data_IF_164067008676
#
_entry.id   IF_164067008676
#
_cell.length_a   1.000
_cell.length_b   1.000
_cell.length_c   1.000
_cell.angle_alpha   90.00
_cell.angle_beta   90.00
_cell.angle_gamma   90.00
#
_symmetry.space_group_name_H-M   'P 1'
#
loop_
_entity.id
_entity.type
_entity.pdbx_description
1 polymer ?
#
# COMPACT_ATOMS: atom_id res chain seq x y z
N UNK A 1 0.07 25.76 7.20
CA UNK A 1 0.83 26.24 8.37
C UNK A 1 1.97 25.92 8.12
N UNK A 2 3.48 26.26 8.44
CA UNK A 2 4.40 25.68 8.02
C UNK A 2 4.78 24.41 9.83
N UNK A 3 5.82 23.15 8.98
CA UNK A 3 6.20 22.38 10.57
C UNK A 3 7.19 23.53 11.43
N UNK A 4 6.54 22.77 12.49
CA UNK A 4 7.33 24.18 13.85
C UNK A 4 8.43 23.20 14.36
N UNK A 5 9.55 23.87 14.99
CA UNK A 5 10.76 22.70 15.86
C UNK A 5 9.72 22.15 16.45
N UNK A 6 8.82 21.72 17.40
CA UNK A 6 8.73 21.02 18.35
C UNK A 6 7.89 19.89 17.21
N UNK A 7 7.09 20.02 16.70
CA UNK A 7 6.42 18.39 15.65
C UNK A 7 7.81 18.11 15.36
N UNK A 8 8.57 19.09 14.78
CA UNK A 8 9.72 18.05 14.21
C UNK A 8 10.49 17.57 14.95
N UNK A 9 10.62 17.81 16.35
CA UNK A 9 11.61 17.23 17.55
C UNK A 9 10.98 15.84 17.93
N UNK A 10 9.47 16.04 17.65
CA UNK A 10 8.62 14.84 18.16
C UNK A 10 8.38 13.63 17.05
N UNK A 11 8.39 13.85 15.93
CA UNK A 11 8.77 13.32 14.88
C UNK A 11 10.11 12.26 15.00
N UNK A 12 11.17 13.12 15.29
CA UNK A 12 12.27 12.66 14.98
C UNK A 12 12.46 11.75 16.55
N UNK A 13 11.96 12.03 18.20
CA UNK A 13 11.90 11.37 18.66
C UNK A 13 11.50 9.71 18.21
N UNK A 14 10.16 9.96 17.36
CA UNK A 14 10.19 8.30 17.51
C UNK A 14 10.90 7.53 16.15
N UNK A 15 11.21 8.11 15.03
CA UNK A 15 12.50 7.56 14.13
C UNK A 15 13.58 7.25 14.49
N UNK A 16 14.17 8.35 15.38
CA UNK A 16 15.52 7.88 15.20
C UNK A 16 16.20 6.46 15.89
N UNK A 17 15.51 5.78 17.03
CA UNK A 17 15.62 4.43 17.00
C UNK A 17 15.73 3.37 15.94
N UNK A 18 15.21 3.67 14.47
CA UNK A 18 14.76 3.06 13.92
C UNK A 18 15.77 3.48 11.99
N UNK A 19 16.62 4.36 12.24
CA UNK A 19 17.06 5.10 11.39
C UNK A 19 18.81 6.26 11.54
N UNK A 20 19.55 6.15 10.85
CA UNK A 20 20.69 6.88 10.97
C UNK A 20 20.57 7.94 9.86
N UNK A 21 19.43 7.78 8.91
CA UNK A 21 19.73 9.20 8.00
C UNK A 21 18.31 8.86 7.50
N UNK A 22 17.60 10.69 7.73
CA UNK A 22 16.11 10.60 6.96
C UNK A 22 16.75 11.63 5.53
N UNK A 23 15.85 12.03 4.84
CA UNK A 23 15.34 12.76 3.69
C UNK A 23 14.63 13.45 3.74
N UNK A 24 14.67 14.72 3.51
CA UNK A 24 13.74 16.28 3.60
C UNK A 24 13.68 16.57 1.69
N UNK A 25 12.35 16.76 1.27
CA UNK A 25 11.43 17.59 0.01
C UNK A 25 11.72 18.79 -0.20
N UNK A 26 11.94 19.75 0.49
CA UNK A 26 12.42 20.71 0.66
C UNK A 26 13.56 21.77 1.69
N UNK A 27 13.47 23.01 1.12
CA UNK A 27 14.89 23.30 2.22
C UNK A 27 13.55 24.84 2.79
N UNK A 28 12.33 25.08 2.36
CA UNK A 28 11.54 25.92 3.33
C UNK A 28 10.23 25.62 3.61
N UNK A 29 9.69 26.70 4.52
CA UNK A 29 8.44 26.61 5.05
C UNK A 29 8.60 25.75 6.64
N UNK A 30 9.44 25.79 6.96
CA UNK A 30 9.77 24.88 8.40
C UNK A 30 11.20 23.90 7.88
N UNK A 31 11.17 23.33 7.16
CA UNK A 31 11.70 22.38 6.58
C UNK A 31 13.16 22.74 6.73
N UNK A 32 13.56 24.15 6.60
CA UNK A 32 15.01 24.67 7.13
C UNK A 32 15.49 24.70 8.54
N UNK A 33 14.35 23.87 9.69
CA UNK A 33 15.01 23.71 10.98
C UNK A 33 15.29 22.37 10.96
N UNK A 34 15.07 21.37 10.02
CA UNK A 34 15.04 20.10 10.01
C UNK A 34 16.56 19.56 10.21
N UNK A 35 17.39 20.07 9.51
CA UNK A 35 19.12 19.73 9.55
C UNK A 35 19.70 19.69 10.89
N UNK A 36 19.17 21.31 11.27
CA UNK A 36 19.36 21.48 13.21
C UNK A 36 19.26 20.36 13.68
N UNK A 37 17.91 19.92 13.93
CA UNK A 37 17.47 19.42 14.86
C UNK A 37 17.45 17.64 15.14
N UNK A 38 17.51 17.52 13.52
CA UNK A 38 18.19 15.74 13.55
C UNK A 38 20.01 15.97 13.63
N UNK A 39 20.84 16.51 13.66
CA UNK A 39 21.95 16.70 14.51
C UNK A 39 22.04 16.27 16.14
N UNK A 40 20.90 16.87 16.73
CA UNK A 40 20.53 16.71 18.36
C UNK A 40 20.02 15.04 18.51
N UNK A 41 20.21 14.35 17.42
CA UNK A 41 19.57 12.98 17.04
C UNK A 41 20.22 12.34 16.85
N UNK A 42 21.48 12.65 16.46
CA UNK A 42 22.73 11.82 15.66
C UNK A 42 22.56 11.48 14.24
N UNK A 43 21.15 12.20 13.76
CA UNK A 43 20.77 11.73 12.11
C UNK A 43 21.23 12.75 11.21
N UNK A 44 21.99 11.74 10.21
CA UNK A 44 22.30 12.49 9.00
C UNK A 44 21.52 12.69 8.12
N UNK A 45 21.44 13.90 7.23
CA UNK A 45 19.96 14.48 6.09
C UNK A 45 20.41 14.17 4.57
N UNK A 46 19.55 13.59 3.75
CA UNK A 46 19.58 13.96 2.30
C UNK A 46 18.48 15.30 2.28
N UNK A 47 19.45 16.57 2.02
CA UNK A 47 18.86 17.39 1.48
C UNK A 47 17.99 17.80 0.71
N UNK A 48 16.42 17.89 0.71
CA UNK A 48 16.09 18.04 -0.49
C UNK A 48 15.80 19.54 -1.00
N UNK A 49 15.93 20.00 -2.06
CA UNK A 49 15.57 21.46 -2.82
C UNK A 49 14.26 21.22 -3.44
N UNK A 50 13.18 21.72 -3.38
CA UNK A 50 11.89 21.53 -4.10
C UNK A 50 12.30 22.03 -5.10
N UNK A 51 11.69 22.16 -6.59
CA UNK A 51 11.59 22.53 -7.67
C UNK A 51 10.37 22.34 -8.72
N UNK A 52 9.69 23.10 -8.49
CA UNK A 52 8.31 23.05 -8.94
C UNK A 52 8.28 23.69 -11.04
N UNK A 53 9.27 24.67 -11.28
CA UNK A 53 8.78 25.39 -12.36
C UNK A 53 9.07 26.82 -11.95
N UNK A 54 8.73 26.92 -10.55
CA UNK A 54 7.74 28.63 -10.04
C UNK A 54 9.42 29.30 -9.86
N UNK A 55 10.11 30.10 -10.83
CA UNK A 55 10.71 30.89 -10.43
C UNK A 55 10.83 31.79 -9.26
N UNK A 56 10.48 32.14 -8.01
CA UNK A 56 10.65 32.99 -7.30
C UNK A 56 10.74 31.81 -6.19
N UNK A 57 9.77 30.86 -6.17
CA UNK A 57 9.94 29.94 -5.26
C UNK A 57 11.03 28.88 -5.29
N UNK A 58 11.19 28.21 -6.80
CA UNK A 58 13.08 27.52 -6.83
C UNK A 58 13.82 28.29 -6.43
N UNK A 59 14.17 29.55 -6.44
CA UNK A 59 15.27 30.54 -5.65
C UNK A 59 15.38 30.48 -4.27
N UNK A 60 14.07 30.56 -3.75
CA UNK A 60 14.36 30.16 -2.31
C UNK A 60 14.71 29.16 -2.08
N UNK A 61 14.14 28.07 -2.21
CA UNK A 61 14.27 26.91 -2.33
C UNK A 61 15.93 26.49 -2.62
N UNK A 62 16.67 27.01 -3.44
CA UNK A 62 17.65 26.66 -3.77
C UNK A 62 19.12 27.15 -3.13
N UNK A 63 18.59 28.40 -2.46
CA UNK A 63 18.74 29.59 -1.80
C UNK A 63 19.32 28.63 -0.24
N UNK A 64 17.98 28.20 0.28
CA UNK A 64 18.34 27.71 1.48
C UNK A 64 18.40 26.78 1.25
N UNK A 65 18.41 25.92 0.35
CA UNK A 65 19.21 24.73 0.60
C UNK A 65 20.31 24.27 0.74
N UNK A 66 21.35 25.23 -0.67
CA UNK A 66 22.71 25.97 -0.58
C UNK A 66 22.94 25.90 0.85
N UNK A 67 22.66 26.86 1.49
CA UNK A 67 22.74 27.50 2.80
C UNK A 67 22.82 26.46 3.89
N UNK A 68 21.63 25.98 3.76
CA UNK A 68 21.70 24.87 4.77
C UNK A 68 22.95 23.89 4.66
N UNK A 69 23.22 23.43 3.41
CA UNK A 69 24.05 22.02 3.62
C UNK A 69 25.79 23.23 3.45
N UNK A 70 25.93 24.20 3.63
CA UNK A 70 27.18 25.29 3.87
C UNK A 70 27.23 25.31 5.92
N UNK A 71 26.15 25.46 5.76
CA UNK A 71 25.98 24.97 7.19
C UNK A 71 26.04 24.04 8.26
N UNK A 72 25.17 22.51 8.25
CA UNK A 72 25.05 21.98 8.47
C UNK A 72 26.13 20.49 7.77
N UNK A 73 26.84 20.22 8.61
CA UNK A 73 28.00 19.03 8.88
C UNK A 73 27.21 17.56 8.70
N UNK A 74 26.43 17.75 9.19
CA UNK A 74 25.09 16.03 9.05
C UNK A 74 24.35 16.33 7.74
N UNK A 75 24.42 17.14 6.98
CA UNK A 75 23.83 17.15 5.62
C UNK A 75 24.90 16.33 4.63
N UNK A 76 24.32 14.98 4.51
CA UNK A 76 25.54 14.27 3.57
C UNK A 76 25.72 14.44 1.95
N UNK A 77 24.08 14.71 1.73
CA UNK A 77 23.69 15.00 0.62
C UNK A 77 23.03 15.98 0.03
N UNK A 78 22.87 16.49 -1.42
CA UNK A 78 21.63 17.35 -1.70
C UNK A 78 20.86 16.78 -2.75
N UNK A 79 19.61 17.13 -2.84
CA UNK A 79 19.00 16.53 -3.84
C UNK A 79 17.86 17.67 -4.48
N UNK A 80 18.48 17.93 -5.88
CA UNK A 80 17.90 19.21 -6.35
C UNK A 80 16.83 18.30 -7.25
N UNK A 81 15.31 19.13 -7.10
CA UNK A 81 14.52 18.23 -7.71
C UNK A 81 13.76 17.10 -7.55
N UNK A 82 12.56 16.33 -7.31
CA UNK A 82 12.03 15.78 -6.82
C UNK A 82 10.87 15.39 -7.98
N UNK A 83 11.47 14.43 -8.67
CA UNK A 83 10.32 13.76 -9.85
C UNK A 83 9.95 14.97 -11.07
N UNK A 84 11.24 16.06 -10.93
CA UNK A 84 10.36 16.91 -11.77
C UNK A 84 10.53 17.39 -13.51
N UNK A 85 11.28 16.40 -13.73
CA UNK A 85 10.80 15.83 -15.18
C UNK A 85 9.68 14.60 -15.20
N UNK A 86 9.95 13.92 -14.45
CA UNK A 86 8.39 12.84 -14.63
C UNK A 86 6.72 14.19 -14.54
N UNK A 87 7.44 14.92 -13.43
CA UNK A 87 6.23 15.59 -13.19
C UNK A 87 5.81 16.95 -14.55
N UNK A 88 6.91 16.95 -15.50
CA UNK A 88 7.08 18.03 -16.62
C UNK A 88 7.12 19.16 -15.74
N UNK A 89 7.62 19.54 -14.98
CA UNK A 89 8.23 20.91 -14.31
C UNK A 89 9.23 21.78 -14.69
N UNK A 90 9.65 20.97 -14.96
CA UNK A 90 11.53 21.14 -15.73
C UNK A 90 11.96 20.22 -16.90
N UNK A 91 12.28 20.89 -17.66
CA UNK A 91 13.22 20.56 -19.25
C UNK A 91 14.45 19.73 -18.41
N UNK A 92 15.12 18.22 -19.13
CA UNK A 92 16.53 18.06 -18.44
C UNK A 92 17.19 19.14 -18.50
N UNK A 93 17.14 19.91 -19.49
CA UNK A 93 18.47 20.90 -19.57
C UNK A 93 18.07 21.95 -18.40
N UNK A 94 17.23 22.46 -18.07
CA UNK A 94 16.92 23.38 -16.97
C UNK A 94 17.25 22.52 -16.06
N UNK A 95 17.07 21.41 -15.59
CA UNK A 95 16.91 20.27 -14.07
C UNK A 95 18.32 20.25 -14.25
N UNK A 96 19.60 19.63 -15.33
CA UNK A 96 20.92 20.11 -15.69
C UNK A 96 21.15 21.26 -14.66
N UNK A 97 20.87 22.00 -15.22
CA UNK A 97 21.54 23.23 -14.81
C UNK A 97 21.80 23.99 -13.59
N UNK A 98 20.49 23.97 -12.89
CA UNK A 98 20.26 23.96 -11.42
C UNK A 98 21.20 22.77 -10.58
N UNK A 99 21.15 21.92 -11.42
CA UNK A 99 22.24 21.04 -10.35
C UNK A 99 23.50 21.35 -10.76
N UNK A 100 24.21 21.71 -11.44
CA UNK A 100 25.60 22.28 -11.73
C UNK A 100 25.59 23.24 -10.93
N UNK A 101 24.64 24.30 -10.91
CA UNK A 101 24.46 25.56 -9.99
C UNK A 101 24.97 25.10 -8.53
N UNK A 102 24.05 24.20 -8.08
CA UNK A 102 24.24 23.84 -6.77
C UNK A 102 25.43 22.99 -6.25
N UNK A 103 26.24 22.00 -7.27
CA UNK A 103 27.15 21.45 -7.40
C UNK A 103 28.27 22.34 -7.57
N UNK A 104 28.46 23.66 -8.06
CA UNK A 104 29.59 24.61 -7.67
C UNK A 104 29.87 25.39 -6.10
N UNK A 105 28.68 25.59 -5.46
CA UNK A 105 28.55 26.10 -4.06
C UNK A 105 29.00 25.37 -3.28
N UNK A 106 28.76 23.53 -2.86
CA UNK A 106 28.28 22.70 -2.05
C UNK A 106 29.85 21.75 -2.13
N UNK A 107 30.13 21.14 -1.40
CA UNK A 107 30.98 20.29 -0.78
C UNK A 107 30.44 18.58 -0.77
N UNK A 108 29.20 18.32 -0.66
CA UNK A 108 28.55 18.03 -0.86
C UNK A 108 27.99 16.69 -2.18
N UNK A 109 28.16 15.46 -1.92
CA UNK A 109 27.37 14.98 -3.16
C UNK A 109 26.07 15.84 -3.70
N UNK A 110 25.83 15.69 -4.77
CA UNK A 110 24.46 16.38 -5.61
C UNK A 110 23.90 15.68 -6.59
N UNK A 111 22.61 15.41 -6.12
CA UNK A 111 21.70 14.48 -7.36
C UNK A 111 20.76 15.45 -7.56
N UNK A 112 19.24 14.73 -8.49
CA UNK A 112 17.78 14.95 -8.28
C UNK A 112 17.59 13.43 -7.96
N UNK A 113 16.28 13.55 -7.79
CA UNK A 113 15.24 12.20 -7.36
C UNK A 113 14.65 11.79 -8.48
N UNK A 114 14.25 10.79 -9.45
CA UNK A 114 13.57 10.58 -10.35
C UNK A 114 13.10 9.34 -10.15
N UNK A 115 11.90 8.73 -10.91
CA UNK A 115 11.47 7.53 -11.30
C UNK A 115 12.54 6.92 -12.42
N UNK A 116 12.66 5.73 -11.71
CA UNK A 116 13.01 5.04 -12.57
C UNK A 116 13.31 4.66 -14.31
N UNK A 117 12.56 5.04 -14.99
CA UNK A 117 12.43 5.32 -16.36
C UNK A 117 12.65 6.42 -16.80
N UNK A 118 12.92 7.31 -16.17
CA UNK A 118 13.77 8.45 -16.60
C UNK A 118 14.88 8.63 -16.30
N UNK A 119 15.46 7.61 -15.39
CA UNK A 119 16.94 7.80 -15.52
C UNK A 119 17.46 6.82 -16.47
N UNK A 120 16.63 6.08 -17.16
CA UNK A 120 16.56 5.20 -18.28
C UNK A 120 16.91 6.31 -19.97
N UNK A 121 16.05 6.79 -20.05
CA UNK A 121 15.47 8.10 -20.95
C UNK A 121 16.75 9.09 -21.28
N UNK A 122 16.97 8.95 -20.02
CA UNK A 122 17.80 10.74 -20.29
C UNK A 122 18.96 10.01 -19.46
N UNK A 123 19.99 9.59 -20.67
CA UNK A 123 21.66 9.63 -19.68
C UNK A 123 22.22 10.80 -20.02
N UNK A 124 22.11 11.95 -20.18
CA UNK A 124 22.80 13.11 -20.25
C UNK A 124 22.52 13.63 -18.48
N UNK A 125 21.34 13.15 -17.87
CA UNK A 125 20.68 13.54 -16.49
C UNK A 125 21.56 12.40 -15.58
N UNK A 126 22.02 11.77 -15.69
CA UNK A 126 23.24 10.37 -14.99
C UNK A 126 24.41 11.12 -15.26
N UNK A 127 24.83 11.61 -16.30
CA UNK A 127 26.06 12.39 -16.33
C UNK A 127 26.06 13.71 -15.48
N UNK A 128 25.07 14.12 -15.36
CA UNK A 128 25.09 15.67 -14.58
C UNK A 128 25.31 15.46 -12.49
N UNK A 129 24.93 14.57 -12.17
CA UNK A 129 24.80 14.27 -11.28
C UNK A 129 25.98 12.91 -10.28
N UNK A 130 26.17 13.09 -9.19
CA UNK A 130 27.24 12.13 -8.54
C UNK A 130 26.67 10.92 -8.33
N UNK A 131 25.51 10.77 -7.99
CA UNK A 131 24.66 9.34 -7.92
C UNK A 131 23.62 9.45 -8.28
N UNK A 132 23.09 8.49 -8.55
CA UNK A 132 21.27 8.01 -8.94
C UNK A 132 20.66 7.75 -7.72
N UNK A 133 19.60 8.76 -7.56
CA UNK A 133 18.46 8.69 -6.37
C UNK A 133 17.52 8.50 -7.35
N UNK A 134 16.91 7.21 -7.39
CA UNK A 134 15.80 6.25 -7.89
C UNK A 134 14.49 6.07 -7.38
N UNK A 135 13.44 6.56 -7.55
CA UNK A 135 12.33 6.18 -7.34
C UNK A 135 11.54 5.05 -7.76
N UNK A 136 11.50 3.60 -7.15
CA UNK A 136 10.78 2.44 -7.59
C UNK A 136 9.71 1.96 -6.62
N UNK A 137 8.52 2.47 -7.55
CA UNK A 137 7.09 2.08 -6.46
C UNK A 137 6.36 1.02 -6.96
N UNK A 138 6.31 -0.04 -7.26
CA UNK A 138 5.46 -1.39 -7.58
C UNK A 138 3.92 -0.82 -7.15
N UNK A 139 3.56 -0.81 -6.68
CA UNK A 139 2.23 0.20 -6.12
C UNK A 139 1.59 0.91 -7.61
N UNK A 140 2.34 1.82 -7.96
CA UNK A 140 1.89 2.76 -8.91
C UNK A 140 1.99 1.90 -10.09
N UNK A 141 2.59 1.28 -10.25
CA UNK A 141 3.00 0.14 -11.61
C UNK A 141 1.67 -0.77 -11.60
N UNK A 142 0.92 -1.01 -10.73
CA UNK A 142 -0.16 -2.13 -10.35
C UNK A 142 0.19 -3.33 -10.32
N UNK A 143 1.54 -3.54 -9.61
CA UNK A 143 2.26 -4.85 -9.50
C UNK A 143 1.31 -5.88 -8.11
N UNK A 144 1.51 -6.69 -8.06
CA UNK A 144 1.21 -7.86 -6.90
C UNK A 144 2.13 -7.39 -5.78
N UNK A 145 2.09 -7.44 -4.57
CA UNK A 145 2.62 -7.31 -3.27
C UNK A 145 4.23 -8.12 -3.43
N UNK A 146 3.61 -9.79 -3.72
CA UNK A 146 4.60 -10.71 -4.03
C UNK A 146 5.47 -10.41 -5.05
N UNK A 147 5.13 -9.76 -6.23
CA UNK A 147 6.13 -9.09 -7.37
C UNK A 147 7.11 -7.97 -6.82
N UNK A 148 7.06 -6.98 -5.60
CA UNK A 148 7.26 -5.75 -5.90
C UNK A 148 8.43 -6.15 -5.57
N UNK A 149 9.30 -6.36 -4.33
CA UNK A 149 10.89 -6.51 -3.92
C UNK A 149 11.48 -7.22 -5.16
N UNK A 150 10.96 -8.08 -6.02
CA UNK A 150 11.81 -8.84 -7.11
C UNK A 150 11.89 -8.00 -8.29
N UNK A 151 11.10 -7.21 -8.26
CA UNK A 151 10.90 -5.67 -9.71
C UNK A 151 11.85 -5.05 -8.85
N UNK A 152 11.56 -4.46 -8.22
CA UNK A 152 12.70 -3.18 -7.49
C UNK A 152 14.15 -3.62 -7.72
N UNK A 153 14.27 -5.12 -7.17
CA UNK A 153 15.70 -5.86 -7.37
C UNK A 153 16.48 -5.83 -8.93
N UNK A 154 15.03 -5.70 -9.70
CA UNK A 154 15.50 -5.93 -11.46
C UNK A 154 15.75 -4.62 -11.64
N UNK A 155 15.01 -3.83 -11.19
CA UNK A 155 15.49 -2.57 -11.98
C UNK A 155 16.43 -2.13 -11.55
N UNK A 156 17.02 -2.29 -10.24
CA UNK A 156 18.67 -1.94 -9.89
C UNK A 156 19.70 -2.12 -10.43
N UNK A 157 19.93 -3.67 -10.49
CA UNK A 157 20.13 -4.98 -11.77
C UNK A 157 20.76 -3.86 -13.03
N UNK A 158 19.13 -3.07 -13.35
CA UNK A 158 18.92 -2.68 -14.94
C UNK A 158 20.00 -1.65 -15.01
N UNK A 159 19.85 -0.92 -14.11
CA UNK A 159 20.63 0.72 -13.73
C UNK A 159 21.81 0.47 -13.42
N UNK A 160 22.21 -0.43 -12.68
CA UNK A 160 23.24 -0.88 -12.50
C UNK A 160 24.45 -1.64 -13.82
N UNK A 161 23.86 -2.31 -14.27
CA UNK A 161 24.41 -2.62 -16.25
C UNK A 161 24.26 -1.26 -16.72
N UNK A 162 23.52 -0.36 -16.48
CA UNK A 162 23.37 0.99 -17.62
C UNK A 162 24.59 1.48 -17.30
N UNK A 163 24.62 1.97 -15.81
CA UNK A 163 25.49 2.93 -15.41
C UNK A 163 26.73 2.53 -14.87
N UNK A 164 27.63 1.73 -14.99
CA UNK A 164 29.08 0.86 -14.49
C UNK A 164 29.64 1.84 -13.38
N UNK A 165 29.97 1.73 -12.22
CA UNK A 165 30.56 2.40 -11.57
C UNK A 165 30.00 3.44 -10.80
N UNK A 166 28.26 4.03 -11.45
CA UNK A 166 27.91 4.62 -10.44
C UNK A 166 27.14 4.52 -9.58
N UNK A 167 27.39 5.02 -8.43
CA UNK A 167 26.29 4.92 -7.55
C UNK A 167 24.98 5.05 -7.17
N UNK A 168 24.21 4.25 -7.01
CA UNK A 168 22.68 3.83 -6.85
C UNK A 168 21.74 4.22 -5.75
N UNK A 169 20.95 4.75 -4.79
CA UNK A 169 20.05 4.61 -3.85
C UNK A 169 18.99 4.89 -4.26
N UNK A 170 18.13 3.71 -4.08
CA UNK A 170 16.91 3.49 -4.10
C UNK A 170 16.13 4.77 -3.18
N UNK A 171 15.75 5.71 -3.42
CA UNK A 171 15.51 6.81 -2.76
C UNK A 171 14.54 7.00 -2.60
N UNK A 172 13.29 6.20 -3.00
CA UNK A 172 11.76 5.80 -2.73
C UNK A 172 11.63 4.56 -2.94
N UNK A 173 11.21 3.79 -1.86
CA UNK A 173 10.49 2.39 -2.17
C UNK A 173 9.60 2.43 -1.06
N UNK A 174 8.24 1.95 -1.44
CA UNK A 174 6.99 1.69 -0.42
C UNK A 174 5.71 1.54 -1.40
N UNK A 175 4.92 1.15 -0.26
CA UNK A 175 3.79 0.14 -0.25
C UNK A 175 2.39 0.96 0.72
N UNK A 176 1.59 1.18 0.23
CA UNK A 176 0.49 1.94 0.89
C UNK A 176 -0.42 0.78 1.90
N UNK A 177 -0.83 0.93 3.31
CA UNK A 177 -1.55 0.05 3.94
C UNK A 177 -2.61 0.71 4.01
N UNK A 178 -3.62 1.26 2.98
CA UNK A 178 -4.94 1.81 3.05
C UNK A 178 -5.05 1.95 1.36
N UNK A 179 -6.08 2.29 0.73
CA UNK A 179 -6.43 2.90 -0.09
C UNK A 179 -7.66 1.94 -1.32
N UNK A 180 -7.72 2.07 -2.20
CA UNK A 180 -7.88 1.49 -3.68
C UNK A 180 -6.99 0.96 -4.34
N UNK A 181 -7.83 -0.38 -4.43
CA UNK A 181 -6.37 -1.11 -5.72
C UNK A 181 -5.96 -0.66 -7.06
N UNK A 182 -5.00 -0.80 -7.45
CA UNK A 182 -4.64 -0.21 -8.78
C UNK A 182 -3.79 -1.34 -9.43
N UNK A 183 -4.96 -1.85 -10.58
CA UNK A 183 -4.55 -3.48 -11.05
C UNK A 183 -4.47 -4.36 -9.86
N UNK A 184 -3.20 -5.45 -9.79
CA UNK A 184 -2.79 -6.09 -8.98
C UNK A 184 -2.40 -5.54 -7.74
N UNK A 185 -2.15 -4.52 -7.61
CA UNK A 185 -1.57 -3.93 -6.23
C UNK A 185 -2.65 -3.42 -5.19
N UNK A 186 -2.44 -4.50 -4.49
CA UNK A 186 -3.40 -4.24 -3.27
C UNK A 186 -2.62 -3.45 -1.82
N UNK A 187 -3.48 -2.83 -1.73
CA UNK A 187 -2.95 -1.17 -0.47
C UNK A 187 -3.62 -2.47 0.97
N UNK A 188 -3.05 -2.68 1.99
CA UNK A 188 -3.45 -3.02 3.23
C UNK A 188 -2.05 -3.17 3.80
N UNK A 189 -2.36 -3.36 5.17
CA UNK A 189 -1.50 -3.30 6.24
C UNK A 189 -0.38 -4.86 5.96
N UNK A 190 -0.79 -5.81 6.00
CA UNK A 190 -0.05 -6.98 5.88
C UNK A 190 0.66 -6.81 4.42
N UNK A 191 0.19 -6.55 3.13
CA UNK A 191 0.79 -6.25 2.26
C UNK A 191 1.89 -5.46 2.32
N UNK A 192 1.44 -4.50 3.26
CA UNK A 192 2.94 -3.48 3.35
C UNK A 192 3.82 -4.01 4.32
N UNK A 193 3.18 -4.44 5.92
CA UNK A 193 4.47 -4.96 6.07
C UNK A 193 5.27 -5.77 5.91
N UNK A 194 4.70 -6.81 4.93
CA UNK A 194 5.75 -8.12 4.26
C UNK A 194 6.31 -7.54 3.01
N UNK A 195 5.95 -6.49 1.81
CA UNK A 195 6.68 -5.89 1.09
C UNK A 195 7.60 -4.91 1.19
N UNK A 196 7.50 -4.48 2.60
CA UNK A 196 8.88 -3.53 3.28
C UNK A 196 9.57 -4.09 3.93
N UNK A 197 9.60 -5.21 4.95
CA UNK A 197 10.23 -6.09 5.02
C UNK A 197 11.10 -6.88 4.37
N UNK A 198 10.63 -7.40 3.32
CA UNK A 198 11.05 -8.30 2.25
C UNK A 198 12.19 -7.39 1.66
N UNK A 199 11.75 -6.08 1.07
CA UNK A 199 12.88 -4.86 0.02
C UNK A 199 13.74 -4.87 0.98
N UNK A 200 13.23 -4.46 2.74
CA UNK A 200 14.60 -4.52 3.68
C UNK A 200 16.06 -5.06 3.48
N UNK A 201 15.26 -6.42 4.12
CA UNK A 201 16.13 -7.92 3.89
C UNK A 201 16.72 -8.10 2.52
N UNK A 202 16.26 -7.90 1.34
CA UNK A 202 16.82 -8.04 -0.10
C UNK A 202 17.38 -6.65 -0.11
N UNK A 203 17.36 -5.61 -0.09
CA UNK A 203 18.51 -4.57 0.15
C UNK A 203 19.84 -4.43 0.77
N UNK A 204 19.68 -5.40 1.91
CA UNK A 204 20.60 -5.62 3.03
C UNK A 204 21.58 -6.04 2.17
N UNK A 205 21.18 -7.64 2.03
CA UNK A 205 21.99 -8.49 1.16
C UNK A 205 22.62 -8.29 -0.35
N UNK A 206 21.96 -7.64 -0.74
CA UNK A 206 22.18 -6.38 -1.89
C UNK A 206 23.33 -5.90 -1.92
N UNK A 207 23.40 -4.97 -0.58
CA UNK A 207 24.61 -3.67 -0.24
C UNK A 207 23.58 -2.63 -0.96
N UNK A 208 22.40 -2.52 -1.27
CA UNK A 208 21.82 -1.21 -1.84
C UNK A 208 21.24 0.08 -0.66
N UNK A 209 21.99 1.09 -0.54
CA UNK A 209 21.68 2.18 -0.15
C UNK A 209 19.93 2.25 -0.29
N UNK A 210 19.26 2.94 0.42
CA UNK A 210 18.04 3.11 0.49
C UNK A 210 16.88 4.01 1.35
N UNK A 211 15.76 3.89 1.04
CA UNK A 211 14.76 5.43 1.65
C UNK A 211 13.81 4.60 1.52
N UNK A 212 12.69 4.56 2.79
CA UNK A 212 11.31 4.10 3.05
C UNK A 212 10.42 5.30 3.06
N UNK A 213 9.70 5.59 1.46
CA UNK A 213 8.38 6.04 1.39
C UNK A 213 7.20 6.17 2.23
N UNK A 214 6.73 6.35 3.50
CA UNK A 214 7.16 7.22 4.16
C UNK A 214 7.20 7.27 5.92
N UNK A 215 7.61 7.88 6.87
CA UNK A 215 7.96 7.74 7.72
C UNK A 215 6.30 7.94 8.62
N UNK A 216 5.54 8.66 8.42
CA UNK A 216 4.43 8.76 9.35
C UNK A 216 3.34 8.99 7.96
N UNK A 217 1.80 8.18 8.10
CA UNK A 217 0.86 8.44 7.31
C UNK A 217 0.20 10.21 7.29
N UNK A 218 0.55 10.57 6.43
CA UNK A 218 -0.28 12.27 5.70
C UNK A 218 -1.72 12.21 5.74
N UNK A 219 -2.74 12.40 6.36
CA UNK A 219 -3.80 12.52 6.30
C UNK A 219 -4.44 13.36 5.22
N UNK A 220 -3.87 14.45 5.05
CA UNK A 220 -3.53 15.84 4.23
C UNK A 220 -3.11 15.29 2.72
N UNK A 221 -2.47 14.40 2.54
CA UNK A 221 -2.31 13.85 0.74
C UNK A 221 -2.97 13.15 0.39
N UNK A 222 -4.26 13.58 0.26
CA UNK A 222 -5.25 12.90 -0.89
C UNK A 222 -5.48 13.62 -2.24
N UNK A 223 -4.33 14.30 -2.23
CA UNK A 223 -4.13 14.78 -3.61
C UNK A 223 -3.21 14.03 -4.65
N UNK A 224 -2.96 12.65 -3.95
CA UNK A 224 -2.36 11.60 -4.23
C UNK A 224 -3.61 10.33 -4.64
N UNK A 225 -4.52 10.62 -4.64
CA UNK A 225 -5.21 9.94 -4.31
C UNK A 225 -5.67 9.07 -3.43
N UNK A 226 -6.56 7.75 -3.32
CA UNK A 226 -7.03 6.94 -1.96
C UNK A 226 -5.74 6.55 -1.31
N UNK A 227 -4.75 6.35 -1.57
CA UNK A 227 -3.38 6.06 -0.95
C UNK A 227 -2.57 6.65 -0.27
N UNK A 228 -2.21 8.24 -0.61
CA UNK A 228 -1.92 8.80 -0.45
C UNK A 228 -1.55 9.50 1.40
N UNK A 229 -2.51 9.12 1.91
CA UNK A 229 -2.48 9.31 3.04
C UNK A 229 -1.85 7.88 3.98
N UNK A 230 -1.72 6.93 3.58
CA UNK A 230 -1.28 5.82 4.23
C UNK A 230 0.14 4.87 3.99
N UNK A 231 1.01 5.44 3.45
CA UNK A 231 2.32 5.24 3.06
C UNK A 231 3.15 5.23 4.42
N UNK A 232 3.05 5.78 5.62
CA UNK A 232 3.80 6.00 6.34
C UNK A 232 4.09 4.30 6.96
N UNK A 233 5.47 4.14 7.57
CA UNK A 233 6.09 3.52 8.58
C UNK A 233 5.03 2.85 9.64
N UNK A 234 4.54 4.55 10.05
CA UNK A 234 4.00 5.07 11.28
C UNK A 234 2.28 5.43 11.16
N UNK A 235 1.54 5.27 11.71
CA UNK A 235 0.31 6.07 11.57
C UNK A 235 0.50 7.42 11.93
N UNK A 236 -0.82 8.48 11.46
CA UNK A 236 -0.72 9.25 11.52
C UNK A 236 -0.68 10.38 13.43
N UNK A 237 -0.74 8.88 14.29
CA UNK A 237 -0.68 9.27 15.57
C UNK A 237 0.92 8.65 15.95
N UNK A 238 1.57 8.91 15.28
CA UNK A 238 3.01 8.02 15.68
C UNK A 238 2.82 7.13 15.89
N UNK A 239 2.00 5.63 16.23
CA UNK A 239 2.38 4.06 16.84
C UNK A 239 2.68 3.76 15.27
N UNK A 240 3.68 2.63 15.28
CA UNK A 240 3.99 1.62 14.42
C UNK A 240 3.02 1.19 13.75
N UNK A 241 2.97 0.41 12.58
CA UNK A 241 1.61 0.12 11.73
C UNK A 241 2.36 -1.58 11.86
N UNK A 242 3.26 -2.01 12.05
CA UNK A 242 3.64 -3.01 12.43
C UNK A 242 5.10 -3.40 12.83
N UNK A 243 5.48 -4.49 13.28
CA UNK A 243 6.52 -4.64 13.79
C UNK A 243 7.55 -4.81 12.90
N UNK A 244 8.79 -4.22 12.87
CA UNK A 244 10.02 -4.51 11.66
C UNK A 244 10.56 -5.82 11.59
N UNK A 245 10.25 -6.80 13.04
CA UNK A 245 11.50 -8.08 13.23
C UNK A 245 10.13 -9.09 13.37
N UNK A 246 10.53 -10.25 13.50
CA UNK A 246 9.32 -11.63 14.23
C UNK A 246 8.26 -11.70 13.41
N UNK A 247 7.34 -12.41 13.75
CA UNK A 247 5.68 -12.36 12.70
C UNK A 247 4.89 -11.56 12.76
N UNK A 248 4.43 -11.58 10.89
CA UNK A 248 3.75 -10.16 10.69
C UNK A 248 2.19 -10.80 10.87
N UNK A 249 1.05 -10.40 11.65
CA UNK A 249 0.16 -10.77 11.71
C UNK A 249 -1.39 -9.76 11.28
N UNK A 250 -2.42 -10.12 10.52
CA UNK A 250 -3.09 -8.95 10.24
C UNK A 250 -3.56 -8.48 11.18
N UNK A 251 -3.74 -7.25 11.45
CA UNK A 251 -4.48 -6.53 12.27
C UNK A 251 -5.71 -6.87 12.70
N UNK A 252 -6.57 -7.30 13.63
CA UNK A 252 -7.79 -7.38 13.77
C UNK A 252 -8.40 -8.93 13.22
N UNK A 253 -7.24 -9.54 12.77
CA UNK A 253 -8.38 -10.87 12.02
C UNK A 253 -9.14 -11.62 12.60
N UNK A 254 -8.95 -11.60 14.47
CA UNK A 254 -9.74 -12.47 14.75
C UNK A 254 -11.45 -11.84 15.19
N UNK A 255 -11.45 -10.29 14.94
CA UNK A 255 -12.31 -9.72 14.95
C UNK A 255 -12.83 -10.38 13.60
N UNK A 256 -12.56 -10.60 12.37
CA UNK A 256 -12.74 -10.62 11.11
C UNK A 256 -13.47 -11.78 11.40
N UNK A 257 -12.50 -13.07 10.97
CA UNK A 257 -12.74 -14.52 12.21
C UNK A 257 -14.07 -14.50 12.72
N UNK A 258 -14.32 -13.64 13.79
CA UNK A 258 -15.29 -13.69 14.78
C UNK A 258 -16.59 -13.66 14.43
N UNK A 259 -16.50 -12.39 13.33
CA UNK A 259 -17.65 -11.46 12.33
C UNK A 259 -18.30 -12.69 11.46
N UNK A 260 -17.02 -13.95 10.46
CA UNK A 260 -17.36 -14.84 9.59
C UNK A 260 -18.11 -15.80 10.27
N UNK A 261 -17.35 -16.28 11.69
CA UNK A 261 -18.23 -17.48 12.83
C UNK A 261 -19.28 -16.74 12.90
N UNK A 262 -19.50 -15.77 13.60
CA UNK A 262 -21.02 -15.50 14.01
C UNK A 262 -22.35 -14.97 13.05
N UNK A 263 -21.94 -15.14 11.68
CA UNK A 263 -22.38 -14.99 10.53
C UNK A 263 -23.06 -16.71 9.37
N UNK A 264 -21.74 -17.52 10.12
CA UNK A 264 -22.15 -18.76 9.79
C UNK A 264 -23.17 -19.38 10.85
N UNK A 265 -22.38 -19.10 11.90
CA UNK A 265 -23.51 -19.42 13.15
C UNK A 265 -24.99 -19.30 13.23
N UNK A 266 -25.30 -17.86 12.62
CA UNK A 266 -26.99 -16.75 12.56
C UNK A 266 -27.37 -17.81 11.23
N UNK A 267 -26.75 -18.52 9.92
CA UNK A 267 -26.94 -18.65 9.08
C UNK A 267 -27.35 -20.29 9.16
N UNK A 268 -26.69 -20.56 10.51
CA UNK A 268 -26.99 -22.64 10.74
C UNK A 268 -28.21 -22.32 11.91
N UNK A 269 -28.59 -21.65 12.07
CA UNK A 269 -29.66 -21.10 13.08
C UNK A 269 -30.72 -21.63 12.15
N UNK A 270 -30.81 -21.35 10.66
CA UNK A 270 -31.94 -22.15 9.82
C UNK A 270 -32.19 -23.39 9.56
N UNK A 271 -30.88 -23.96 10.27
CA UNK A 271 -31.13 -25.41 10.52
C UNK A 271 -32.28 -26.09 11.20
N UNK A 272 -32.69 -25.31 12.46
CA UNK A 272 -33.73 -25.76 13.05
C UNK A 272 -34.96 -25.65 12.68
N UNK A 273 -35.32 -24.55 11.53
CA UNK A 273 -36.77 -24.49 10.88
C UNK A 273 -36.97 -25.70 9.93
N UNK A 274 -35.75 -26.69 9.98
CA UNK A 274 -36.18 -27.47 9.28
C UNK A 274 -36.58 -29.34 9.63
N UNK A 275 -37.82 -29.55 9.71
CA UNK A 275 -38.26 -30.39 10.41
C UNK A 275 -37.74 -31.81 9.88
N UNK A 276 -37.14 -32.92 11.29
CA UNK A 276 -36.63 -34.14 10.33
C UNK A 276 -35.01 -34.09 10.37
N UNK A 277 -34.91 -33.29 10.16
CA UNK A 277 -33.30 -33.30 9.79
C UNK A 277 -31.81 -34.57 10.71
N UNK A 278 -31.46 -34.84 9.95
CA UNK A 278 -30.59 -36.17 11.10
C UNK A 278 -29.50 -35.37 11.51
N UNK A 279 -28.76 -35.87 12.47
CA UNK A 279 -27.49 -35.43 12.50
C UNK A 279 -26.70 -34.91 11.82
N UNK A 280 -25.85 -35.96 10.68
CA UNK A 280 -24.86 -35.48 9.89
C UNK A 280 -25.58 -34.67 8.82
N UNK A 281 -26.66 -34.68 8.11
CA UNK A 281 -27.40 -33.74 7.57
C UNK A 281 -27.13 -32.22 8.46
N UNK A 282 -27.61 -31.75 9.51
CA UNK A 282 -27.31 -30.73 10.29
C UNK A 282 -25.70 -30.37 10.47
N UNK A 283 -24.77 -31.17 10.39
CA UNK A 283 -23.74 -30.96 10.57
C UNK A 283 -23.30 -30.55 8.91
N UNK A 284 -23.67 -31.30 7.83
CA UNK A 284 -23.12 -31.03 6.63
C UNK A 284 -23.66 -28.98 6.00
N UNK A 285 -24.52 -28.98 6.68
CA UNK A 285 -25.44 -28.16 6.31
C UNK A 285 -25.09 -26.78 7.63
N UNK A 286 -24.76 -27.25 8.91
CA UNK A 286 -24.24 -26.01 9.37
C UNK A 286 -22.62 -25.80 8.70
N UNK A 287 -21.39 -26.61 8.65
CA UNK A 287 -20.69 -26.46 7.66
C UNK A 287 -21.06 -25.47 6.32
N UNK A 288 -21.69 -25.92 5.60
CA UNK A 288 -22.41 -24.71 4.36
C UNK A 288 -22.21 -23.42 4.59
N UNK A 289 -23.26 -23.45 6.08
CA UNK A 289 -23.68 -22.50 6.10
C UNK A 289 -22.50 -21.51 6.97
N UNK A 290 -21.54 -22.25 7.39
CA UNK A 290 -20.05 -21.18 7.76
C UNK A 290 -19.20 -21.23 6.83
N UNK A 291 -19.02 -21.66 5.58
CA UNK A 291 -18.50 -21.36 4.59
C UNK A 291 -18.60 -20.41 3.86
N UNK A 292 -20.28 -20.11 3.92
CA UNK A 292 -21.23 -19.58 3.02
C UNK A 292 -20.72 -18.12 3.71
N UNK A 293 -20.74 -18.25 5.26
CA UNK A 293 -20.88 -17.11 6.32
C UNK A 293 -19.08 -16.25 6.12
N UNK A 294 -18.16 -17.31 6.43
CA UNK A 294 -16.78 -17.05 5.90
C UNK A 294 -16.66 -16.26 4.54
N UNK A 295 -17.56 -16.88 3.16
CA UNK A 295 -16.99 -15.97 2.04
C UNK A 295 -17.52 -14.35 1.95
N UNK A 296 -19.42 -14.52 2.59
CA UNK A 296 -20.04 -13.33 2.55
C UNK A 296 -18.89 -11.87 3.44
N UNK A 297 -18.13 -12.35 4.53
CA UNK A 297 -17.42 -11.80 5.05
C UNK A 297 -16.31 -11.47 4.18
N UNK A 298 -15.52 -12.15 3.46
CA UNK A 298 -14.32 -11.94 2.20
C UNK A 298 -15.05 -10.69 1.34
N UNK A 299 -16.37 -11.18 0.59
CA UNK A 299 -16.97 -10.71 -0.10
C UNK A 299 -16.95 -9.05 0.99
N UNK A 300 -17.78 -8.85 1.70
CA UNK A 300 -17.39 -7.47 2.52
C UNK A 300 -16.18 -6.69 2.53
N UNK A 301 -15.61 -7.57 3.10
CA UNK A 301 -14.18 -6.85 2.97
C UNK A 301 -13.54 -6.34 2.02
N UNK A 302 -13.72 -6.87 0.41
CA UNK A 302 -13.20 -6.81 -0.65
C UNK A 302 -14.00 -5.45 -0.89
N UNK A 303 -15.63 -5.29 -0.96
CA UNK A 303 -16.26 -4.22 -1.41
C UNK A 303 -15.88 -3.04 -0.48
N UNK A 304 -15.48 -2.96 0.89
CA UNK A 304 -15.01 -2.16 1.66
C UNK A 304 -13.69 -1.33 1.41
N UNK A 305 -13.23 -2.44 0.59
CA UNK A 305 -11.64 -1.90 0.29
C UNK A 305 -11.51 -1.96 -1.27
N UNK A 306 -12.63 -2.07 -2.28
CA UNK A 306 -11.75 -1.83 -3.45
C UNK A 306 -13.01 -0.49 -3.93
N UNK A 307 -12.43 0.33 -4.94
CA UNK A 307 -13.16 1.27 -5.98
C UNK A 307 -14.22 0.50 -6.49
N UNK A 308 -15.50 0.89 -6.57
CA UNK A 308 -16.39 0.58 -7.07
C UNK A 308 -17.02 1.63 -8.49
N UNK A 309 -17.49 2.11 -9.42
CA UNK A 309 -18.20 2.37 -9.98
C UNK A 309 -19.82 2.06 -9.85
N UNK A 310 -20.40 2.97 -9.50
CA UNK A 310 -21.67 3.28 -8.55
C UNK A 310 -22.52 2.06 -9.68
N UNK A 311 -22.70 1.25 -10.87
CA UNK A 311 -23.25 0.15 -11.19
C UNK A 311 -22.31 -1.02 -10.54
N UNK A 312 -20.84 -1.15 -10.89
CA UNK A 312 -20.69 -2.46 -9.68
C UNK A 312 -20.66 -2.78 -8.41
N UNK A 313 -21.09 -1.51 -7.74
CA UNK A 313 -21.60 -1.58 -6.42
C UNK A 313 -23.21 -2.31 -6.33
N UNK A 314 -24.07 -1.27 -7.53
CA UNK A 314 -25.21 -1.95 -7.30
C UNK A 314 -25.41 -3.51 -7.40
N UNK A 315 -24.20 -4.06 -9.01
CA UNK A 315 -24.56 -5.15 -8.99
C UNK A 315 -23.93 -6.29 -7.95
N UNK A 316 -23.54 -5.75 -6.93
CA UNK A 316 -22.64 -6.32 -5.63
C UNK A 316 -24.16 -6.58 -5.04
N UNK A 317 -24.47 -5.68 -4.64
CA UNK A 317 -25.80 -5.75 -3.57
C UNK A 317 -26.69 -6.62 -4.49
N UNK A 318 -27.38 -6.47 -5.28
CA UNK A 318 -28.31 -7.16 -6.12
C UNK A 318 -27.77 -9.05 -6.19
N UNK A 319 -26.09 -9.08 -6.34
CA UNK A 319 -25.55 -10.37 -6.61
C UNK A 319 -25.64 -10.92 -5.13
N UNK A 320 -25.75 -10.18 -4.37
CA UNK A 320 -25.99 -10.45 -2.72
C UNK A 320 -27.46 -10.87 -2.04
N UNK A 321 -28.59 -9.89 -2.78
CA UNK A 321 -29.81 -10.10 -2.18
C UNK A 321 -29.66 -11.73 -2.81
N UNK A 322 -29.27 -12.32 -4.26
CA UNK A 322 -29.50 -13.41 -5.12
C UNK A 322 -28.82 -14.65 -4.22
N UNK A 323 -28.24 -14.38 -2.94
CA UNK A 323 -28.12 -15.25 -2.30
C UNK A 323 -28.70 -15.68 -1.26
N UNK A 324 -29.71 -14.82 -0.59
CA UNK A 324 -30.99 -15.11 -0.12
C UNK A 324 -31.86 -16.61 -0.68
N UNK A 325 -32.66 -16.54 -2.10
CA UNK A 325 -33.43 -17.78 -2.60
C UNK A 325 -31.99 -18.67 -3.43
N UNK A 326 -31.03 -18.24 -3.36
CA UNK A 326 -30.07 -19.51 -3.79
C UNK A 326 -29.63 -20.34 -2.08
N UNK A 327 -29.78 -20.29 -0.54
CA UNK A 327 -29.68 -20.43 0.17
C UNK A 327 -30.94 -21.28 0.31
N UNK A 328 -32.55 -20.53 -0.69
CA UNK A 328 -33.53 -21.60 -0.36
C UNK A 328 -33.64 -22.53 -1.04
N UNK A 329 -32.95 -22.40 -2.27
CA UNK A 329 -32.92 -23.55 -3.21
C UNK A 329 -31.89 -24.46 -3.28
N UNK A 330 -30.93 -24.15 -2.28
CA UNK A 330 -29.89 -25.18 -1.57
C UNK A 330 -30.46 -26.20 -0.63
N UNK A 331 -30.94 -25.46 0.20
CA UNK A 331 -31.96 -26.13 1.35
C UNK A 331 -32.32 -27.52 0.76
N UNK A 332 -33.23 -27.21 -0.29
CA UNK A 332 -34.46 -28.30 -0.86
C UNK A 332 -33.44 -29.39 -2.06
N UNK A 333 -31.99 -28.79 -2.40
CA UNK A 333 -31.15 -29.86 -3.40
C UNK A 333 -30.50 -30.61 -2.16
N UNK A 334 -29.90 -29.59 -0.96
CA UNK A 334 -29.05 -30.87 0.22
C UNK A 334 -29.57 -31.62 0.69
N UNK A 335 -31.01 -31.59 0.97
CA UNK A 335 -32.08 -32.20 0.98
C UNK A 335 -31.92 -34.00 0.00
N UNK A 336 -32.12 -33.73 -1.20
CA UNK A 336 -31.94 -34.55 -2.57
C UNK A 336 -30.55 -34.86 -2.58
N UNK A 337 -29.90 -34.27 -2.23
CA UNK A 337 -28.08 -34.66 -2.65
C UNK A 337 -28.00 -35.99 -1.17
N UNK A 338 -28.34 -35.35 0.03
CA UNK A 338 -28.05 -36.22 1.66
C UNK A 338 -28.80 -37.46 1.25
N UNK A 339 -29.79 -37.62 0.93
CA UNK A 339 -30.83 -38.43 0.53
C UNK A 339 -29.83 -39.68 -0.63
N UNK A 340 -29.59 -39.34 -1.71
CA UNK A 340 -28.72 -39.66 -2.70
C UNK A 340 -27.35 -40.37 -2.47
N UNK A 341 -26.27 -39.10 -1.25
CA UNK A 341 -25.09 -40.20 -0.69
C UNK A 341 -25.08 -41.17 0.45
N UNK A 342 -26.36 -41.43 1.28
CA UNK A 342 -26.56 -41.56 2.35
C UNK A 342 -27.66 -43.03 2.31
N UNK A 343 -28.12 -42.91 1.32
CA UNK A 343 -29.39 -43.86 0.96
C UNK A 343 -30.62 -43.84 1.62
N UNK A 344 -30.70 -42.59 1.98
CA UNK A 344 -32.07 -42.50 2.30
C UNK A 344 -33.29 -41.95 1.19
N UNK A 345 -34.24 -42.39 1.38
CA UNK A 345 -35.65 -41.63 0.18
C UNK A 345 -36.02 -40.52 0.81
N UNK A 346 -35.94 -39.68 -0.26
CA UNK A 346 -35.99 -38.22 0.19
C UNK A 346 -37.71 -37.98 0.37
N UNK A 347 -38.24 -37.90 1.46
CA UNK A 347 -39.68 -37.12 1.95
C UNK A 347 -39.95 -36.17 0.62
N UNK A 348 -40.94 -36.03 -0.22
CA UNK A 348 -41.27 -35.58 -0.88
C UNK A 348 -42.31 -34.19 -0.37
N UNK A 349 -41.28 -32.88 0.50
CA UNK A 349 -41.55 -32.01 1.22
C UNK A 349 -42.50 -31.40 0.21
N UNK A 350 -43.13 -31.24 -0.98
CA UNK A 350 -44.32 -31.19 -1.71
C UNK A 350 -45.23 -32.67 -1.92
N UNK A 351 -45.98 -32.12 -0.64
CA UNK A 351 -47.23 -33.24 -0.54
C UNK A 351 -48.09 -32.17 -1.80
N UNK A 352 -48.47 -32.14 -3.07
CA UNK A 352 -49.13 -31.87 -3.91
C UNK A 352 -51.13 -32.82 -3.22
N UNK A 353 -51.50 -31.82 -3.01
CA UNK A 353 -53.40 -32.44 -2.68
C UNK A 353 -53.38 -33.46 -3.68
N UNK A 354 -53.24 -34.69 -3.44
CA UNK A 354 -53.49 -36.07 -4.08
C UNK A 354 -55.06 -35.77 -5.06
N UNK A 355 -55.98 -34.55 -5.11
CA UNK A 355 -56.90 -34.80 -5.56
C UNK A 355 -56.76 -34.01 -6.66
N UNK A 356 -55.11 -33.24 -7.25
CA UNK A 356 -55.85 -32.14 -8.41
C UNK A 356 -55.99 -32.74 -9.61
N UNK A 357 -56.03 -34.30 -10.02
CA UNK A 357 -55.97 -34.51 -10.73
C UNK A 357 -57.30 -36.03 -11.33
N UNK A 358 -57.92 -36.14 -10.82
CA UNK A 358 -59.26 -36.81 -10.25
C UNK A 358 -60.60 -36.03 -10.91
N UNK A 359 -60.39 -35.03 -11.53
CA UNK A 359 -61.59 -34.30 -12.56
C UNK A 359 -61.07 -33.95 -13.87
N UNK A 360 -60.25 -34.65 -14.74
CA UNK A 360 -60.51 -34.69 -15.99
C UNK A 360 -61.44 -35.53 -16.37
N UNK A 361 -62.58 -35.36 -17.25
CA UNK A 361 -63.74 -35.88 -18.04
C UNK A 361 -62.81 -36.29 -19.19
N UNK A 362 -63.15 -37.51 -19.61
CA UNK A 362 -62.75 -37.49 -21.15
C UNK A 362 -63.65 -36.79 -21.87
#
# INVERSE_FOLDING_TARGET
>A
EGTDEAQIRSDLTVIAPYTRKIRTYSATNGMELVPGIAADFGLHVSQGIWLDGQQPRDEREIESGVALAKRHTNIDSVIVGNEAIYRENLTVPELIAQIQRVKREVSVPVTTAEVWNVWLEHPELASSVDYLAVHILPYWEGLPGSAAVDHAAKIYEQLRQTYPGKRIVIAEFGWPSAGLNRKEAVPDPLTQAQVLRDFMARADAMGIDYSIVEAFDQPWKTFEGSVGPYWGLFDASRHPKFELAGTVEAQNWYLKAGAALGLGLLLSLAIFTIPGVRPVQALMLAVTANAIGAWCSQVFDYWATHYFVFGSQLAMMLGALLLVPLIVIMRQRIEELAAILFGSTPRRLLTAPANALDHVPF
#
